data_IF_180835513598
#
_entry.id   IF_180835513598
#
_cell.length_a   1.000
_cell.length_b   1.000
_cell.length_c   1.000
_cell.angle_alpha   90.00
_cell.angle_beta   90.00
_cell.angle_gamma   90.00
#
_symmetry.space_group_name_H-M   'P 1'
#
loop_
_entity.id
_entity.type
_entity.pdbx_description
1 polymer ?
#
# COMPACT_ATOMS: atom_id res chain seq x y z
N UNK A 1 12.43 7.49 -49.05
CA UNK A 1 11.47 6.47 -48.00
C UNK A 1 12.37 6.15 -46.82
N UNK A 2 11.75 6.73 -46.00
CA UNK A 2 12.85 6.52 -44.54
C UNK A 2 11.54 7.15 -43.55
N UNK A 3 10.07 5.94 -43.54
CA UNK A 3 9.14 6.81 -42.51
C UNK A 3 9.25 5.78 -41.23
N UNK A 4 9.50 6.66 -39.92
CA UNK A 4 9.90 6.44 -38.58
C UNK A 4 8.54 5.59 -38.05
N UNK A 5 9.09 4.40 -37.62
CA UNK A 5 8.55 3.65 -37.11
C UNK A 5 8.10 4.40 -35.57
N UNK A 6 7.66 5.21 -35.07
CA UNK A 6 7.03 6.01 -34.12
C UNK A 6 5.16 5.25 -34.03
N UNK A 7 4.83 4.17 -33.58
CA UNK A 7 3.47 3.75 -33.60
C UNK A 7 2.97 2.72 -32.91
N UNK A 8 3.97 1.18 -32.34
CA UNK A 8 3.34 0.66 -31.99
C UNK A 8 3.47 0.45 -30.26
N UNK A 9 4.67 1.11 -30.06
CA UNK A 9 4.48 0.95 -28.39
C UNK A 9 3.84 1.88 -27.53
N UNK A 10 2.83 3.40 -28.23
CA UNK A 10 2.30 3.95 -27.45
C UNK A 10 0.86 3.82 -27.48
N UNK A 11 0.30 3.28 -28.62
CA UNK A 11 -0.90 2.29 -28.88
C UNK A 11 -0.92 1.08 -27.40
N UNK A 12 0.06 0.38 -27.24
CA UNK A 12 -0.35 -0.78 -26.44
C UNK A 12 -0.19 -0.29 -25.06
N UNK A 13 0.36 1.06 -24.63
CA UNK A 13 0.56 1.67 -23.83
C UNK A 13 -0.96 2.44 -23.41
N UNK A 14 -1.39 3.30 -24.03
CA UNK A 14 -3.16 3.76 -23.96
C UNK A 14 -3.83 2.20 -23.81
N UNK A 15 -3.60 1.85 -24.27
CA UNK A 15 -4.55 0.62 -24.43
C UNK A 15 -4.67 -0.40 -22.83
N UNK A 16 -3.28 -0.74 -22.87
CA UNK A 16 -3.08 -1.35 -20.71
C UNK A 16 -3.79 -0.13 -19.94
N UNK A 17 -3.83 1.52 -19.86
CA UNK A 17 -3.54 2.25 -19.34
C UNK A 17 -5.13 2.85 -19.36
N UNK A 18 -5.83 2.25 -20.46
CA UNK A 18 -7.14 2.45 -20.94
C UNK A 18 -7.98 1.56 -20.38
N UNK A 19 -8.03 0.36 -20.46
CA UNK A 19 -8.50 -1.15 -19.71
C UNK A 19 -7.83 -0.42 -18.44
N UNK A 20 -7.14 -0.43 -17.90
CA UNK A 20 -7.07 0.08 -16.17
C UNK A 20 -8.15 0.66 -15.94
N UNK A 21 -8.33 2.29 -16.68
CA UNK A 21 -9.24 2.55 -16.40
C UNK A 21 -10.51 2.05 -16.49
N UNK A 22 -10.80 1.55 -17.66
CA UNK A 22 -12.05 1.35 -17.58
C UNK A 22 -12.40 0.57 -15.95
N UNK A 23 -11.57 -0.70 -15.67
CA UNK A 23 -12.36 -1.45 -14.45
C UNK A 23 -11.90 -1.04 -13.32
N UNK A 24 -11.22 1.00 -13.56
CA UNK A 24 -11.45 1.17 -11.82
C UNK A 24 -12.93 1.92 -11.56
N UNK A 25 -13.54 2.13 -13.01
CA UNK A 25 -15.00 3.31 -13.11
C UNK A 25 -16.09 1.91 -12.66
N UNK A 26 -15.81 0.47 -12.86
CA UNK A 26 -16.50 -0.41 -12.81
C UNK A 26 -16.80 -1.01 -10.80
N UNK A 27 -15.67 -0.29 -10.34
CA UNK A 27 -15.63 -1.35 -9.06
C UNK A 27 -16.12 -0.75 -8.04
N UNK A 28 -17.52 -0.70 -8.03
CA UNK A 28 -18.43 -0.33 -7.09
C UNK A 28 -17.54 -0.82 -5.46
N UNK A 29 -16.67 -0.18 -4.90
CA UNK A 29 -16.59 -0.93 -3.55
C UNK A 29 -14.97 -1.18 -3.48
N UNK A 30 -14.14 -0.80 -4.62
CA UNK A 30 -13.09 -0.56 -4.13
C UNK A 30 -11.82 -0.91 -3.02
N UNK A 31 -12.15 -1.03 -2.03
CA UNK A 31 -11.62 -0.96 -0.69
C UNK A 31 -9.95 -0.93 -1.34
N UNK A 32 -9.16 0.37 -1.25
CA UNK A 32 -7.78 -0.04 -1.28
C UNK A 32 -7.14 -1.15 -0.06
N UNK A 33 -6.48 -1.98 -0.46
CA UNK A 33 -5.88 -2.86 0.62
C UNK A 33 -4.82 -2.27 1.15
N UNK A 34 -3.79 -1.71 1.02
CA UNK A 34 -2.98 -0.81 1.85
C UNK A 34 -2.94 0.71 1.41
N UNK A 35 -2.82 2.13 1.89
CA UNK A 35 -2.23 3.34 0.80
C UNK A 35 -1.06 3.03 0.41
N UNK A 36 -1.11 3.40 -0.68
CA UNK A 36 0.77 3.92 -0.72
C UNK A 36 1.91 4.63 0.10
N UNK A 37 2.86 3.70 0.54
CA UNK A 37 3.91 4.18 1.50
C UNK A 37 3.81 5.73 1.82
N UNK A 38 4.08 6.31 1.00
CA UNK A 38 4.28 7.58 0.89
C UNK A 38 2.90 8.80 1.05
N UNK A 39 2.18 8.19 0.98
CA UNK A 39 0.73 8.42 1.20
C UNK A 39 0.51 8.73 3.24
N UNK A 40 1.33 7.87 4.01
CA UNK A 40 0.67 7.65 5.22
C UNK A 40 1.45 9.07 6.17
N UNK A 41 2.29 9.98 5.96
CA UNK A 41 2.18 11.03 6.49
C UNK A 41 0.83 12.25 5.86
N UNK A 42 0.36 11.74 5.07
CA UNK A 42 -1.10 12.62 4.52
C UNK A 42 -2.25 12.38 4.79
N UNK A 43 -2.38 11.11 4.80
CA UNK A 43 -3.89 10.34 4.88
C UNK A 43 -4.38 11.15 5.81
N UNK A 44 -5.76 11.36 5.51
CA UNK A 44 -6.68 11.88 6.95
C UNK A 44 -6.91 11.05 7.81
N UNK A 45 -7.16 11.46 9.37
CA UNK A 45 -7.41 10.42 10.50
C UNK A 45 -8.29 9.46 10.12
N UNK A 46 -9.65 9.66 9.39
CA UNK A 46 -10.25 8.87 8.79
C UNK A 46 -9.59 7.19 8.28
N UNK A 47 -8.75 7.67 7.15
CA UNK A 47 -7.89 7.15 6.11
C UNK A 47 -6.67 6.11 6.85
N UNK A 48 -6.06 6.80 7.88
CA UNK A 48 -4.88 6.43 8.41
C UNK A 48 -5.36 5.00 9.56
N UNK A 49 -6.25 5.42 10.73
CA UNK A 49 -6.82 4.66 11.37
C UNK A 49 -7.64 3.27 10.46
N UNK A 50 -8.35 3.62 9.35
CA UNK A 50 -8.51 2.82 8.68
C UNK A 50 -7.69 1.70 8.38
N UNK A 51 -6.06 2.55 7.83
CA UNK A 51 -5.42 1.68 7.66
C UNK A 51 -4.42 0.32 8.72
N UNK A 52 -4.32 1.26 9.70
CA UNK A 52 -4.22 0.20 10.78
C UNK A 52 -5.12 -1.07 11.01
N UNK A 53 -6.30 -0.70 11.13
CA UNK A 53 -7.42 -1.70 11.15
C UNK A 53 -7.21 -2.94 10.32
N UNK A 54 -7.05 -2.36 8.89
CA UNK A 54 -6.91 -3.12 7.84
C UNK A 54 -5.68 -4.13 7.80
N UNK A 55 -4.60 -3.56 8.53
CA UNK A 55 -2.99 -4.12 8.97
C UNK A 55 -3.58 -5.03 10.43
N UNK A 56 -4.24 -5.23 11.12
CA UNK A 56 -4.70 -6.11 11.74
C UNK A 56 -5.21 -7.39 11.57
N UNK A 57 -6.49 -6.86 10.65
CA UNK A 57 -7.24 -7.80 9.90
C UNK A 57 -6.41 -8.82 9.25
N UNK A 58 -5.30 -8.58 8.19
CA UNK A 58 -4.68 -8.82 7.42
C UNK A 58 -3.05 -9.84 8.65
N UNK A 59 -2.95 -9.03 9.29
CA UNK A 59 -1.81 -9.68 10.33
C UNK A 59 -3.00 -11.17 10.87
N UNK A 60 -3.79 -10.64 11.79
CA UNK A 60 -4.57 -11.88 12.43
C UNK A 60 -5.38 -12.54 11.30
N UNK A 61 -6.83 -13.08 11.75
CA UNK A 61 -7.23 -14.34 10.82
C UNK A 61 -7.46 -13.66 9.21
N UNK A 62 -6.96 -12.77 9.13
CA UNK A 62 -6.87 -12.98 7.22
C UNK A 62 -5.99 -12.95 7.09
N UNK A 63 -5.08 -13.37 7.51
CA UNK A 63 -3.72 -13.68 6.53
C UNK A 63 -3.41 -15.33 5.78
N UNK A 64 -3.14 -15.06 4.26
CA UNK A 64 -3.37 -16.42 3.40
C UNK A 64 -4.56 -16.75 3.05
N UNK A 65 -5.54 -16.00 3.38
CA UNK A 65 -7.08 -16.14 2.94
C UNK A 65 -6.88 -14.70 1.72
N UNK A 66 -7.38 -16.18 0.53
CA UNK A 66 -7.78 -14.99 -0.88
C UNK A 66 -8.53 -14.31 -0.51
N UNK A 67 -8.58 -13.24 -1.26
CA UNK A 67 -9.92 -12.25 -1.34
C UNK A 67 -10.16 -12.16 -2.76
N UNK A 68 -11.54 -12.23 -2.84
CA UNK A 68 -11.91 -11.85 -4.74
C UNK A 68 -11.31 -11.16 -5.09
N UNK A 69 -10.50 -10.15 -4.79
CA UNK A 69 -9.52 -9.20 -5.72
C UNK A 69 -8.09 -8.95 -5.40
N UNK A 70 -7.17 -9.98 -6.12
CA UNK A 70 -5.68 -10.02 -5.81
C UNK A 70 -4.90 -8.92 -4.66
N UNK A 71 -4.58 -9.55 -3.64
CA UNK A 71 -4.30 -9.18 -2.55
C UNK A 71 -2.71 -9.38 -2.90
N UNK A 72 -1.85 -8.55 -3.09
CA UNK A 72 -0.25 -8.35 -3.41
C UNK A 72 0.58 -8.89 -2.07
N UNK A 73 -0.03 -8.36 -0.69
CA UNK A 73 0.67 -8.30 0.24
C UNK A 73 1.05 -10.30 0.99
N UNK A 74 -0.36 -11.32 0.19
CA UNK A 74 -0.16 -12.46 0.26
C UNK A 74 0.84 -13.23 -0.76
N UNK A 75 1.08 -12.40 -1.28
CA UNK A 75 2.16 -12.95 -2.75
C UNK A 75 3.87 -12.74 -2.27
N UNK A 76 4.03 -11.93 -0.63
CA UNK A 76 5.36 -11.62 -0.09
C UNK A 76 5.10 -12.72 1.54
N UNK A 77 6.66 -12.80 2.35
CA UNK A 77 6.81 -12.82 3.52
C UNK A 77 6.11 -12.03 4.48
N UNK A 78 5.34 -12.20 5.52
CA UNK A 78 4.70 -11.91 7.00
C UNK A 78 5.81 -10.60 7.29
N UNK A 79 6.43 -10.71 7.15
CA UNK A 79 7.89 -9.22 7.81
C UNK A 79 7.51 -8.27 6.88
N UNK A 80 6.91 -7.88 5.46
CA UNK A 80 6.85 -7.23 4.85
C UNK A 80 5.24 -6.55 5.56
N UNK A 81 4.32 -7.40 5.30
CA UNK A 81 3.40 -6.59 6.21
C UNK A 81 3.39 -6.14 7.71
N UNK A 82 4.30 -6.82 8.19
CA UNK A 82 4.84 -6.13 9.98
C UNK A 82 5.18 -4.94 9.61
N UNK A 83 6.42 -4.64 8.62
CA UNK A 83 7.44 -3.72 8.45
C UNK A 83 6.22 -2.37 8.05
N UNK A 84 5.20 -2.77 6.93
CA UNK A 84 4.83 -1.57 6.44
C UNK A 84 3.72 -1.44 7.60
N UNK A 85 3.08 -2.10 8.50
CA UNK A 85 1.98 -1.94 9.78
C UNK A 85 2.88 -1.12 10.51
N UNK A 86 4.29 -1.31 10.49
CA UNK A 86 5.35 -0.16 11.55
C UNK A 86 5.38 1.14 11.26
N UNK A 87 5.12 1.36 10.29
CA UNK A 87 5.26 2.81 9.51
C UNK A 87 4.15 3.55 9.95
N UNK A 88 2.80 2.62 9.82
CA UNK A 88 1.55 2.89 10.00
C UNK A 88 1.12 3.20 11.65
N UNK A 89 1.86 2.81 12.35
CA UNK A 89 2.06 2.55 13.99
C UNK A 89 2.94 3.79 14.29
N UNK A 90 4.20 3.90 13.64
CA UNK A 90 5.23 5.04 13.89
C UNK A 90 4.16 6.49 13.58
N UNK A 91 3.77 6.39 12.23
CA UNK A 91 2.88 7.57 11.92
C UNK A 91 1.66 7.65 13.06
N UNK A 92 1.02 6.98 13.59
CA UNK A 92 -0.13 7.50 14.34
C UNK A 92 0.34 8.03 15.67
N UNK A 93 1.33 7.25 16.42
CA UNK A 93 2.21 7.87 17.30
C UNK A 93 2.74 9.16 17.02
N UNK A 94 3.67 9.25 15.58
CA UNK A 94 3.72 10.73 15.79
C UNK A 94 2.64 11.60 15.83
N UNK A 95 1.83 11.25 15.19
CA UNK A 95 0.41 12.46 15.49
C UNK A 95 -0.25 12.52 16.84
N UNK A 96 0.19 11.38 17.81
CA UNK A 96 -0.26 11.80 19.46
C UNK A 96 -1.12 10.83 19.50
N UNK A 97 -1.59 9.55 18.44
CA UNK A 97 -2.73 8.23 19.05
C UNK A 97 -1.59 7.31 19.57
N UNK A 98 -2.08 6.61 19.87
CA UNK A 98 -2.13 5.58 21.39
C UNK A 98 -2.40 4.23 20.70
N UNK A 99 -1.86 3.73 19.69
CA UNK A 99 -2.30 2.22 19.20
C UNK A 99 -1.33 1.42 20.32
N UNK A 100 -2.12 0.07 20.56
CA UNK A 100 -1.94 -1.28 21.05
C UNK A 100 -0.90 -1.07 21.33
N UNK A 101 -0.01 -1.47 22.34
CA UNK A 101 1.46 -1.14 22.10
C UNK A 101 1.74 -3.24 21.96
N UNK A 102 0.83 -3.92 22.36
CA UNK A 102 1.32 -5.09 21.53
C UNK A 102 1.38 -5.06 19.90
N UNK A 103 1.12 -4.40 19.12
CA UNK A 103 1.11 -4.59 17.82
C UNK A 103 2.06 -3.76 16.85
N UNK A 104 3.36 -3.51 18.06
CA UNK A 104 4.84 -3.54 17.52
C UNK A 104 5.49 -4.75 18.10
N UNK A 105 5.02 -5.47 18.51
CA UNK A 105 5.92 -7.12 18.46
C UNK A 105 5.43 -7.28 16.84
N UNK A 106 6.63 -8.02 16.58
CA UNK A 106 6.77 -8.46 15.04
C UNK A 106 5.38 -9.84 15.30
N UNK A 107 5.34 -10.85 16.11
CA UNK A 107 4.90 -12.12 16.23
C UNK A 107 3.16 -11.80 16.62
N UNK A 108 2.64 -10.57 17.06
CA UNK A 108 1.61 -10.43 17.65
C UNK A 108 0.42 -10.25 16.39
N UNK A 109 -0.52 -11.07 16.27
CA UNK A 109 -1.51 -11.13 15.38
C UNK A 109 -3.05 -10.62 15.89
N UNK A 110 -2.82 -10.40 17.55
CA UNK A 110 -4.75 -10.26 17.89
C UNK A 110 -4.64 -11.00 19.01
N UNK A 111 -5.98 -11.17 19.79
CA UNK A 111 -6.16 -11.72 20.67
C UNK A 111 -6.58 -13.66 20.41
N UNK A 112 -6.85 -13.28 19.48
CA UNK A 112 -7.55 -14.60 18.81
C UNK A 112 -7.00 -15.50 18.07
N UNK A 113 -5.98 -15.26 17.62
CA UNK A 113 -4.82 -16.13 17.30
C UNK A 113 -3.51 -16.19 17.42
N UNK A 114 -2.90 -17.15 17.79
CA UNK A 114 -1.26 -17.24 18.45
C UNK A 114 -0.60 -16.41 17.79
N UNK A 115 0.48 -16.40 18.21
CA UNK A 115 1.89 -15.41 17.45
C UNK A 115 2.55 -16.22 16.69
N UNK A 116 3.11 -15.84 15.53
CA UNK A 116 4.18 -16.14 14.24
C UNK A 116 5.20 -16.49 15.09
N UNK A 117 5.50 -17.91 15.71
CA UNK A 117 6.83 -18.23 16.69
C UNK A 117 8.02 -17.60 15.64
N UNK A 118 8.50 -17.11 16.55
CA UNK A 118 10.04 -16.88 15.93
C UNK A 118 10.28 -15.53 14.73
N UNK A 119 8.78 -14.93 14.47
CA UNK A 119 9.11 -13.78 13.52
C UNK A 119 9.66 -12.51 14.02
N UNK A 120 10.87 -12.09 13.03
CA UNK A 120 11.64 -11.28 13.87
C UNK A 120 11.72 -10.09 12.60
N UNK A 121 11.90 -8.99 12.50
CA UNK A 121 12.45 -7.76 11.55
C UNK A 121 13.77 -7.55 11.55
N UNK A 122 14.56 -8.32 12.59
CA UNK A 122 16.20 -7.98 12.32
C UNK A 122 16.77 -8.94 11.09
N UNK A 123 15.94 -9.39 10.20
CA UNK A 123 16.28 -10.36 9.35
C UNK A 123 15.67 -9.63 8.10
N UNK A 124 14.93 -8.53 8.01
CA UNK A 124 13.95 -7.77 7.04
C UNK A 124 15.59 -6.57 6.17
N UNK A 125 16.17 -7.15 5.19
CA UNK A 125 16.75 -6.54 4.15
C UNK A 125 16.50 -5.18 3.56
N UNK A 126 15.12 -4.64 3.39
CA UNK A 126 14.53 -3.71 3.17
C UNK A 126 15.35 -2.30 3.68
N UNK A 127 16.09 -1.77 2.26
CA UNK A 127 16.85 -0.53 2.36
C UNK A 127 16.09 0.56 2.79
N UNK A 128 16.06 1.20 3.42
CA UNK A 128 15.56 2.40 4.52
C UNK A 128 15.03 3.35 3.32
N UNK A 129 15.46 3.52 2.08
CA UNK A 129 14.95 4.05 1.22
C UNK A 129 13.99 3.37 -0.14
N UNK A 130 13.44 2.45 0.27
CA UNK A 130 12.74 1.78 -0.88
C UNK A 130 11.36 1.88 -0.01
N UNK A 131 10.12 1.38 -1.28
CA UNK A 131 8.93 0.95 -0.35
C UNK A 131 9.49 -0.51 -0.63
N UNK A 132 8.51 -0.49 0.64
CA UNK A 132 8.49 -2.05 1.19
C UNK A 132 7.80 -2.93 0.48
N UNK A 133 6.80 -2.73 -0.44
CA UNK A 133 6.26 -3.25 -1.38
C UNK A 133 6.84 -2.81 -2.61
N UNK A 134 7.14 -3.42 -3.49
CA UNK A 134 7.29 -3.09 -4.99
C UNK A 134 5.87 -2.87 -6.04
N UNK A 135 5.09 -2.91 -5.85
CA UNK A 135 3.43 -2.49 -6.12
C UNK A 135 3.37 -1.18 -5.84
N UNK A 136 3.94 -0.67 -4.85
CA UNK A 136 4.08 0.82 -4.48
C UNK A 136 4.89 1.35 -5.41
N UNK A 137 4.62 1.64 -6.36
CA UNK A 137 4.94 2.10 -7.34
C UNK A 137 4.49 3.41 -7.54
N UNK A 138 4.90 4.68 -8.92
CA UNK A 138 4.14 5.17 -9.79
C UNK A 138 2.88 5.15 -9.96
N UNK A 139 2.08 4.33 -10.07
CA UNK A 139 0.89 3.91 -11.21
C UNK A 139 -0.04 3.54 -9.77
N UNK A 140 0.98 2.98 -8.93
CA UNK A 140 -0.32 2.49 -7.58
C UNK A 140 -0.60 3.84 -6.72
N UNK A 141 0.43 4.81 -6.95
CA UNK A 141 0.66 5.87 -6.12
C UNK A 141 -0.69 7.00 -6.38
N UNK A 142 -0.59 6.98 -8.24
CA UNK A 142 -1.76 7.73 -9.39
C UNK A 142 -3.09 7.32 -8.26
N UNK A 143 -3.35 5.80 -8.49
CA UNK A 143 -4.31 5.26 -8.63
C UNK A 143 -4.63 5.26 -6.91
N UNK A 144 -4.05 5.61 -5.96
CA UNK A 144 -4.51 5.95 -4.25
C UNK A 144 -4.59 7.21 -4.43
N UNK A 145 -4.40 8.27 -5.05
CA UNK A 145 -4.63 9.44 -4.97
C UNK A 145 -5.72 9.50 -6.20
N UNK A 146 -6.10 8.77 -6.73
CA UNK A 146 -7.85 8.83 -7.39
C UNK A 146 -8.84 8.26 -6.47
N UNK A 147 -8.32 7.35 -6.26
CA UNK A 147 -9.44 6.69 -4.84
C UNK A 147 -9.79 7.71 -3.95
N UNK A 148 -8.74 8.74 -3.41
CA UNK A 148 -9.15 9.70 -2.57
C UNK A 148 -9.80 10.93 -2.83
N UNK A 149 -9.53 10.95 -4.47
CA UNK A 149 -10.30 12.02 -4.84
C UNK A 149 -11.91 11.88 -4.84
N UNK A 150 -12.06 10.70 -5.52
CA UNK A 150 -13.14 10.35 -5.98
C UNK A 150 -14.44 9.80 -4.27
N UNK A 151 -13.85 9.86 -3.32
CA UNK A 151 -14.05 9.84 -2.06
C UNK A 151 -14.23 11.22 -1.61
N UNK A 152 -13.96 12.68 -2.16
CA UNK A 152 -13.78 13.91 -1.85
C UNK A 152 -12.64 14.27 -1.00
N UNK A 153 -11.56 13.45 -0.99
CA UNK A 153 -10.69 14.03 -0.46
C UNK A 153 -9.38 14.57 -1.33
N UNK A 154 -9.11 15.53 -0.87
CA UNK A 154 -7.69 15.97 -1.88
C UNK A 154 -6.91 15.87 -0.86
N UNK A 155 -5.43 15.36 -1.09
CA UNK A 155 -4.11 15.44 0.24
C UNK A 155 -3.21 16.67 -0.77
N UNK A 156 -2.58 17.24 0.64
CA UNK A 156 -1.69 18.56 -0.12
C UNK A 156 -0.33 18.18 0.47
N UNK A 157 0.10 16.89 -0.85
CA UNK A 157 1.00 16.33 -0.67
C UNK A 157 2.32 17.20 -1.77
N UNK A 158 3.55 17.49 -1.23
CA UNK A 158 4.13 18.60 -1.88
C UNK A 158 5.09 17.12 -2.84
N UNK A 159 4.59 17.22 -3.82
CA UNK A 159 4.96 16.52 -5.41
C UNK A 159 6.17 16.69 -5.43
N UNK A 160 7.22 16.18 -5.11
CA UNK A 160 8.39 16.30 -5.93
C UNK A 160 8.63 15.34 -6.70
N UNK A 161 8.72 15.79 -8.28
CA UNK A 161 8.82 15.37 -9.47
C UNK A 161 9.97 14.79 -9.84
N UNK A 162 10.93 15.34 -9.12
CA UNK A 162 12.32 15.08 -8.95
C UNK A 162 12.70 13.77 -8.11
N UNK A 163 12.04 12.68 -7.21
CA UNK A 163 12.32 11.50 -6.74
C UNK A 163 12.82 10.68 -7.94
N UNK A 164 13.27 10.32 -9.11
CA UNK A 164 13.44 9.16 -9.87
C UNK A 164 15.25 8.70 -9.72
N UNK A 165 15.30 7.60 -9.09
CA UNK A 165 16.96 7.56 -9.91
C UNK A 165 17.22 7.79 -11.09
N UNK A 166 18.67 7.69 -11.86
CA UNK A 166 18.85 7.73 -13.15
C UNK A 166 18.29 6.26 -13.40
#
# INVERSE_FOLDING_TARGET
MSGSSLGSQGIHLLIQYGLRFILIAAKEGCSMRLWHQDLLPFLPRAQLLGQHRECCALRGKGWGKRHSTVDYVFAYDVEKLVSFHRLVLNEMKRRGYKPDQQWYTPEYRGKNIGPWVGLSLEKSDIPVAAHIYPEHDKAYLEECLLNLRQKGIELKVPINEDSCPP
#
